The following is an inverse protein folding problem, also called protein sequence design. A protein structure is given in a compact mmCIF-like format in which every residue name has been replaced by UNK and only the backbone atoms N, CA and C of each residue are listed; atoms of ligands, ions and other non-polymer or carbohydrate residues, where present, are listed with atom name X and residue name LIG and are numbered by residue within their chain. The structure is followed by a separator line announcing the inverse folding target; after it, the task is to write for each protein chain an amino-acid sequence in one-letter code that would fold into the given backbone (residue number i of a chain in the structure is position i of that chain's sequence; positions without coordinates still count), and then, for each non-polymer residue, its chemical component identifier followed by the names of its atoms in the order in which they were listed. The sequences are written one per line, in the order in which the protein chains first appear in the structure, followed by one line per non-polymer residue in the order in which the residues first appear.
data_IF_930752687212
#
_entry.id   IF_930752687212
#
_cell.length_a   1.000
_cell.length_b   1.000
_cell.length_c   1.000
_cell.angle_alpha   90.00
_cell.angle_beta   90.00
_cell.angle_gamma   90.00
#
_symmetry.space_group_name_H-M   'P 1'
#
loop_
_entity.id
_entity.type
_entity.pdbx_description
1 polymer ?
#
# COMPACT_ATOMS: atom_id res chain seq x y z
N UNK A 1 5.59 6.11 22.85
CA UNK A 1 5.15 7.29 23.69
C UNK A 1 3.99 6.51 24.80
N UNK A 2 3.50 5.66 24.15
CA UNK A 2 2.00 5.37 25.37
C UNK A 2 2.45 4.16 26.23
N UNK A 3 3.57 3.38 26.54
CA UNK A 3 4.04 2.46 26.92
C UNK A 3 4.94 2.46 27.47
N UNK A 4 5.47 3.69 27.94
CA UNK A 4 7.19 3.91 28.42
C UNK A 4 8.43 3.12 28.38
N UNK A 5 9.47 3.52 28.20
CA UNK A 5 10.70 2.81 27.81
C UNK A 5 10.42 1.12 28.14
N UNK A 6 11.55 0.39 27.73
CA UNK A 6 11.01 -1.30 28.67
C UNK A 6 11.71 -1.09 29.94
N UNK A 7 11.40 -1.23 31.08
CA UNK A 7 11.55 -1.06 32.59
C UNK A 7 11.40 -2.70 32.39
N UNK A 8 11.57 -3.72 32.04
CA UNK A 8 11.09 -4.76 32.48
C UNK A 8 10.28 -5.66 33.24
N UNK A 9 9.40 -4.67 34.27
CA UNK A 9 8.38 -4.68 34.96
C UNK A 9 7.12 -6.05 34.41
N UNK A 10 6.29 -6.45 35.23
CA UNK A 10 5.30 -6.78 34.85
C UNK A 10 4.28 -5.50 34.57
N UNK A 11 4.23 -4.95 34.88
CA UNK A 11 3.08 -3.96 34.59
C UNK A 11 3.31 -3.57 33.31
N UNK A 12 4.90 -2.95 32.63
CA UNK A 12 4.97 -2.78 31.30
C UNK A 12 4.61 -3.55 30.88
N UNK A 13 4.84 -4.91 30.41
CA UNK A 13 4.87 -5.93 30.07
C UNK A 13 3.26 -6.63 30.00
N UNK A 14 2.25 -6.25 30.81
CA UNK A 14 0.74 -5.92 30.55
C UNK A 14 0.17 -4.83 29.48
N UNK A 15 0.78 -4.13 29.81
CA UNK A 15 0.14 -2.34 28.97
C UNK A 15 1.08 -2.94 27.43
N UNK A 16 2.17 -3.77 27.41
CA UNK A 16 2.35 -3.60 26.25
C UNK A 16 1.74 -4.96 25.60
N UNK A 17 1.16 -5.79 25.87
CA UNK A 17 0.34 -6.48 25.60
C UNK A 17 -1.02 -6.61 25.11
N UNK A 18 -1.80 -5.68 25.79
CA UNK A 18 -2.48 -4.66 25.99
C UNK A 18 -2.90 -4.22 24.55
N UNK A 19 -1.59 -3.36 24.34
CA UNK A 19 -1.53 -2.53 23.17
C UNK A 19 -1.26 -3.46 22.14
N UNK A 20 -0.82 -4.59 22.08
CA UNK A 20 -0.17 -5.37 20.64
C UNK A 20 -1.52 -6.01 20.68
N UNK A 21 -2.62 -6.23 21.34
CA UNK A 21 -4.04 -6.61 21.30
C UNK A 21 -4.60 -6.21 20.15
N UNK A 22 -4.59 -4.96 20.82
CA UNK A 22 -5.33 -3.94 20.14
C UNK A 22 -5.11 -3.26 19.00
N UNK A 23 -4.03 -3.61 18.61
CA UNK A 23 -3.00 -3.53 17.14
C UNK A 23 -3.34 -4.60 16.24
N UNK A 24 -3.79 -5.28 16.93
CA UNK A 24 -3.72 -6.84 15.76
C UNK A 24 -5.06 -6.87 15.66
N UNK A 25 -6.08 -6.43 16.82
CA UNK A 25 -7.66 -6.78 16.34
C UNK A 25 -7.79 -5.65 15.14
N UNK A 26 -7.46 -4.28 15.36
CA UNK A 26 -7.73 -3.37 14.41
C UNK A 26 -7.00 -3.78 12.74
N UNK A 27 -6.16 -3.99 12.68
CA UNK A 27 -5.51 -4.18 11.55
C UNK A 27 -6.34 -5.83 10.88
N UNK A 28 -6.91 -6.83 11.53
CA UNK A 28 -7.13 -7.67 11.47
C UNK A 28 -8.42 -7.37 11.24
N UNK A 29 -9.65 -6.53 11.62
CA UNK A 29 -10.65 -6.08 11.42
C UNK A 29 -10.75 -5.00 10.40
N UNK A 30 -9.67 -4.67 10.12
CA UNK A 30 -9.47 -3.91 8.93
C UNK A 30 -9.03 -4.70 7.58
N UNK A 31 -8.53 -5.46 7.66
CA UNK A 31 -8.13 -6.52 7.09
C UNK A 31 -8.87 -7.53 6.26
N UNK A 32 -9.84 -7.86 7.08
CA UNK A 32 -11.18 -8.75 7.39
C UNK A 32 -12.10 -8.10 6.41
N UNK A 33 -12.19 -6.58 6.65
CA UNK A 33 -13.53 -5.96 5.45
C UNK A 33 -12.93 -5.77 3.98
N UNK A 34 -11.50 -5.38 4.29
CA UNK A 34 -11.06 -4.91 3.04
C UNK A 34 -11.27 -5.65 1.81
N UNK A 35 -10.75 -7.39 2.36
CA UNK A 35 -11.00 -8.64 1.98
C UNK A 35 -12.55 -8.60 1.51
N UNK A 36 -13.52 -8.62 2.18
CA UNK A 36 -15.08 -9.19 1.48
C UNK A 36 -15.37 -7.84 0.23
N UNK A 37 -14.96 -6.39 1.07
CA UNK A 37 -15.27 -5.67 -0.40
C UNK A 37 -14.25 -5.80 -1.39
N UNK A 38 -13.22 -6.58 -1.34
CA UNK A 38 -12.50 -6.81 -2.59
C UNK A 38 -12.99 -7.97 -3.87
N UNK A 39 -13.19 -9.19 -2.71
CA UNK A 39 -14.23 -10.60 -3.18
C UNK A 39 -15.47 -9.91 -3.45
N UNK A 40 -16.48 -8.53 -3.00
CA UNK A 40 -17.76 -8.28 -4.04
C UNK A 40 -17.62 -7.54 -5.09
N UNK A 41 -16.27 -6.56 -4.86
CA UNK A 41 -16.56 -5.72 -6.30
C UNK A 41 -15.57 -6.81 -6.89
N UNK A 42 -14.94 -7.58 -7.14
CA UNK A 42 -14.30 -8.57 -7.61
C UNK A 42 -15.66 -9.26 -8.79
N UNK A 43 -16.93 -9.89 -7.88
CA UNK A 43 -17.50 -10.69 -8.21
C UNK A 43 -18.78 -9.75 -8.91
N UNK A 44 -18.86 -8.53 -9.00
CA UNK A 44 -19.39 -7.42 -9.42
C UNK A 44 -18.86 -7.18 -11.25
N UNK A 45 -17.46 -6.93 -10.99
CA UNK A 45 -16.77 -7.00 -11.94
C UNK A 45 -16.94 -7.75 -12.87
N UNK A 46 -16.83 -9.50 -12.65
CA UNK A 46 -16.97 -10.42 -13.15
C UNK A 46 -18.03 -10.84 -13.66
N UNK A 47 -19.19 -10.05 -13.20
CA UNK A 47 -20.77 -10.60 -13.59
C UNK A 47 -21.23 -9.75 -14.46
N UNK A 48 -20.65 -8.42 -14.20
CA UNK A 48 -21.44 -7.46 -15.02
C UNK A 48 -20.31 -6.79 -15.95
N UNK A 49 -19.40 -6.46 -15.94
CA UNK A 49 -18.57 -6.05 -17.12
C UNK A 49 -18.10 -7.48 -18.22
N UNK A 50 -17.73 -8.13 -17.92
CA UNK A 50 -17.81 -9.60 -18.34
C UNK A 50 -19.20 -10.02 -19.69
N UNK A 51 -20.13 -9.64 -18.90
CA UNK A 51 -21.09 -9.32 -19.70
C UNK A 51 -21.31 -8.43 -21.16
N UNK A 52 -20.57 -7.30 -20.40
CA UNK A 52 -20.72 -6.00 -21.65
C UNK A 52 -19.44 -6.42 -22.34
N UNK A 53 -18.89 -7.56 -22.40
CA UNK A 53 -17.65 -7.33 -23.35
C UNK A 53 -16.46 -6.24 -23.20
N UNK A 54 -16.84 -5.61 -22.65
CA UNK A 54 -16.17 -4.42 -22.39
C UNK A 54 -14.89 -4.60 -22.26
N UNK A 55 -13.26 -4.33 -22.52
CA UNK A 55 -11.94 -4.25 -22.35
C UNK A 55 -11.56 -2.96 -21.73
N UNK A 56 -11.21 -2.42 -20.65
CA UNK A 56 -11.29 -1.11 -20.27
C UNK A 56 -10.09 -0.81 -20.82
N UNK A 57 -10.02 0.63 -21.70
CA UNK A 57 -8.79 1.00 -22.16
C UNK A 57 -9.31 2.58 -21.98
N UNK A 58 -7.90 3.12 -21.80
CA UNK A 58 -7.80 4.77 -21.85
C UNK A 58 -8.29 5.16 -20.35
N UNK A 59 -8.50 6.86 -20.82
CA UNK A 59 -9.29 7.42 -19.69
C UNK A 59 -11.06 6.74 -19.61
N UNK A 60 -11.23 5.68 -20.53
CA UNK A 60 -12.57 5.24 -20.03
C UNK A 60 -12.83 4.32 -19.31
N UNK A 61 -12.11 4.08 -19.11
CA UNK A 61 -11.72 2.99 -17.92
C UNK A 61 -12.63 3.18 -16.24
N UNK A 62 -12.46 4.60 -16.18
CA UNK A 62 -13.25 5.32 -14.99
C UNK A 62 -15.14 4.88 -15.60
N UNK A 63 -15.02 5.65 -16.87
CA UNK A 63 -16.40 5.84 -16.70
C UNK A 63 -17.42 3.94 -16.72
N UNK A 64 -16.38 3.06 -17.38
CA UNK A 64 -16.50 1.60 -17.88
C UNK A 64 -16.71 0.99 -16.60
N UNK A 65 -15.79 1.34 -15.43
CA UNK A 65 -16.09 0.74 -14.13
C UNK A 65 -17.20 1.27 -13.11
N UNK A 66 -17.86 2.66 -13.66
CA UNK A 66 -18.49 3.36 -12.81
C UNK A 66 -20.58 2.54 -13.66
N UNK A 67 -20.32 1.66 -14.62
CA UNK A 67 -21.12 1.00 -15.20
C UNK A 67 -21.67 -0.07 -14.05
N UNK A 68 -20.75 -0.70 -13.57
CA UNK A 68 -21.69 -1.80 -12.10
C UNK A 68 -22.11 -1.41 -11.41
N UNK A 69 -22.05 0.11 -10.95
CA UNK A 69 -23.43 0.84 -10.32
C UNK A 69 -24.16 1.46 -10.77
N UNK A 70 -24.27 1.42 -12.51
CA UNK A 70 -25.40 2.11 -13.13
C UNK A 70 -26.32 1.67 -13.46
N UNK A 71 -25.92 0.17 -13.97
CA UNK A 71 -26.70 -0.23 -14.61
C UNK A 71 -27.99 -1.14 -13.27
N UNK A 72 -27.49 -1.22 -12.17
CA UNK A 72 -28.41 -1.81 -11.10
C UNK A 72 -28.90 -0.19 -10.49
N UNK A 73 -28.05 0.52 -10.52
CA UNK A 73 -29.20 1.43 -9.53
C UNK A 73 -29.17 3.01 -10.18
N UNK A 74 -29.29 3.00 -11.47
CA UNK A 74 -29.57 3.93 -12.56
C UNK A 74 -28.35 5.12 -12.70
N UNK A 75 -28.73 6.09 -13.34
CA UNK A 75 -27.78 7.43 -14.27
C UNK A 75 -27.12 7.95 -12.70
N UNK A 76 -27.83 7.93 -11.88
CA UNK A 76 -27.77 9.13 -10.46
C UNK A 76 -26.45 8.45 -9.34
N UNK A 77 -26.49 7.40 -9.50
CA UNK A 77 -25.22 6.22 -8.98
C UNK A 77 -23.44 6.95 -9.21
N UNK A 78 -23.61 7.21 -10.70
CA UNK A 78 -22.56 7.72 -10.87
C UNK A 78 -22.28 8.77 -10.55
N UNK A 79 -22.44 9.98 -10.31
CA UNK A 79 -22.30 11.06 -9.27
C UNK A 79 -21.47 10.78 -7.81
N UNK A 80 -22.80 9.85 -7.58
CA UNK A 80 -21.99 9.42 -6.22
C UNK A 80 -20.60 8.57 -6.27
N UNK A 81 -20.77 7.27 -6.51
CA UNK A 81 -19.26 6.95 -7.12
C UNK A 81 -18.24 8.08 -7.61
N UNK A 82 -18.33 9.10 -8.81
CA UNK A 82 -17.58 9.37 -8.68
C UNK A 82 -16.64 10.56 -7.65
N UNK A 83 -17.79 10.98 -6.75
CA UNK A 83 -17.09 11.72 -5.72
C UNK A 83 -16.73 10.67 -4.57
N UNK A 84 -16.86 10.06 -3.99
CA UNK A 84 -16.75 8.28 -3.38
C UNK A 84 -14.89 8.08 -3.85
N UNK A 85 -14.99 7.94 -5.57
CA UNK A 85 -13.66 7.90 -6.23
C UNK A 85 -12.50 8.69 -5.69
N UNK A 86 -12.65 10.10 -5.97
CA UNK A 86 -11.96 11.49 -5.83
C UNK A 86 -11.85 11.25 -4.47
N UNK A 87 -12.94 11.09 -3.44
CA UNK A 87 -12.19 11.13 -1.98
C UNK A 87 -10.99 9.97 -1.42
N UNK A 88 -11.58 8.56 -2.17
CA UNK A 88 -10.67 7.90 -1.77
C UNK A 88 -8.94 7.91 -2.72
N UNK A 89 -9.37 8.45 -3.81
CA UNK A 89 -7.86 8.48 -4.74
C UNK A 89 -6.95 10.03 -3.80
N UNK A 90 -7.71 10.54 -3.61
CA UNK A 90 -7.08 11.89 -3.22
C UNK A 90 -6.33 11.31 -1.47
N UNK A 91 -7.52 11.15 -0.91
CA UNK A 91 -7.18 10.45 0.52
C UNK A 91 -5.50 9.73 0.34
N UNK A 92 -5.69 8.66 -0.31
CA UNK A 92 -4.65 7.47 -0.85
C UNK A 92 -3.22 8.39 -1.31
N UNK A 93 -3.38 9.26 -2.27
CA UNK A 93 -2.39 10.50 -2.68
C UNK A 93 -1.27 11.25 -1.82
N UNK A 94 -2.55 11.72 -0.46
CA UNK A 94 -1.52 12.77 0.60
C UNK A 94 -1.30 11.58 1.19
N UNK A 95 -1.90 10.52 2.06
CA UNK A 95 -0.80 9.83 2.55
C UNK A 95 0.19 9.21 2.14
N UNK A 96 -0.16 8.46 1.04
CA UNK A 96 1.61 8.18 0.34
C UNK A 96 2.56 9.22 -0.26
N UNK A 97 2.36 10.27 -0.51
CA UNK A 97 3.22 11.66 -0.90
C UNK A 97 3.48 11.79 1.20
N UNK A 98 2.79 12.05 2.08
CA UNK A 98 3.49 12.03 2.91
C UNK A 98 4.60 10.59 3.63
N UNK A 99 4.21 9.34 3.32
CA UNK A 99 4.63 8.05 3.62
C UNK A 99 6.17 8.31 2.88
N UNK A 100 5.97 8.14 1.43
CA UNK A 100 7.53 8.44 0.60
C UNK A 100 8.15 9.20 0.97
N UNK A 101 7.90 10.61 1.91
CA UNK A 101 9.16 11.53 2.17
C UNK A 101 9.09 11.44 3.31
N UNK A 102 8.57 10.44 4.59
CA UNK A 102 8.92 10.21 5.55
C UNK A 102 9.80 9.06 5.37
N UNK A 103 9.98 7.93 4.56
CA UNK A 103 10.41 7.19 4.26
C UNK A 103 11.95 7.13 3.70
N UNK A 104 11.37 8.37 2.50
CA UNK A 104 13.25 8.30 1.79
C UNK A 104 13.66 9.02 2.67
N UNK A 105 13.41 10.32 3.42
CA UNK A 105 14.36 10.78 4.62
C UNK A 105 15.07 9.75 5.73
N UNK A 106 14.15 9.01 5.76
CA UNK A 106 15.06 7.81 6.99
C UNK A 106 16.07 6.92 6.62
N UNK A 107 15.61 6.58 5.35
CA UNK A 107 17.15 5.68 4.34
C UNK A 107 17.97 6.70 4.23
N UNK A 108 17.65 7.75 3.73
CA UNK A 108 19.15 8.88 3.42
C UNK A 108 19.90 8.97 4.96
N UNK A 109 18.69 9.03 6.10
CA UNK A 109 19.77 9.48 7.06
C UNK A 109 20.88 8.42 7.91
N UNK A 110 20.06 7.06 7.25
CA UNK A 110 20.83 5.38 7.30
C UNK A 110 21.83 5.47 6.30
N UNK A 111 21.97 6.13 5.11
CA UNK A 111 22.77 6.07 4.01
C UNK A 111 24.26 7.40 4.54
N UNK A 112 24.01 8.24 5.89
CA UNK A 112 24.78 8.90 6.39
C UNK A 112 24.87 9.95 5.42
N UNK A 113 23.78 10.66 4.63
CA UNK A 113 23.40 12.07 4.03
C UNK A 113 23.69 13.19 4.91
N UNK A 114 25.07 13.54 4.93
CA UNK A 114 25.73 15.36 5.87
C UNK A 114 24.11 15.66 6.20
N UNK A 115 23.22 16.26 4.98
CA UNK A 115 22.57 17.16 4.72
C UNK A 115 20.63 16.93 5.53
N UNK A 116 20.90 15.82 6.07
CA UNK A 116 19.43 15.18 6.44
C UNK A 116 19.86 14.90 8.03
N UNK A 117 20.87 14.80 8.40
CA UNK A 117 21.14 14.80 9.97
C UNK A 117 21.09 15.98 10.85
N UNK A 118 20.47 17.17 10.55
CA UNK A 118 19.88 18.16 11.27
C UNK A 118 18.32 18.28 11.24
N UNK A 119 18.02 18.94 12.31
CA UNK A 119 16.40 19.03 11.56
C UNK A 119 15.94 19.11 10.93
N UNK A 120 16.67 20.49 10.74
CA UNK A 120 15.94 21.29 9.56
C UNK A 120 16.00 20.93 8.10
N UNK A 121 17.35 20.21 7.96
CA UNK A 121 17.89 19.28 6.84
C UNK A 121 16.92 18.17 6.60
N UNK A 122 16.18 18.04 8.09
CA UNK A 122 15.06 16.32 7.76
C UNK A 122 13.90 17.47 7.50
N UNK A 123 13.56 18.35 7.82
CA UNK A 123 12.07 18.82 7.16
C UNK A 123 12.42 19.42 5.37
N UNK A 124 13.28 19.50 5.25
CA UNK A 124 13.78 20.04 3.83
C UNK A 124 13.69 18.97 3.01
N UNK A 125 14.52 17.92 3.55
CA UNK A 125 14.28 16.76 1.92
C UNK A 125 13.18 15.93 2.55
N UNK A 126 11.99 15.91 3.40
CA UNK A 126 10.69 15.66 3.80
C UNK A 126 9.99 16.09 2.93
N UNK A 127 9.84 17.67 2.60
CA UNK A 127 9.11 18.32 1.89
C UNK A 127 9.45 18.21 0.34
N UNK A 128 10.92 18.04 -0.23
CA UNK A 128 11.42 17.98 -1.29
C UNK A 128 10.80 16.39 -1.88
N UNK A 129 11.22 15.27 -1.57
CA UNK A 129 10.38 14.11 -1.82
C UNK A 129 9.22 14.35 -1.61
N UNK A 130 8.29 14.51 -0.76
CA UNK A 130 6.67 14.34 -0.78
C UNK A 130 6.02 15.37 -1.68
N UNK A 131 6.62 16.41 -2.39
CA UNK A 131 6.81 17.05 -3.79
C UNK A 131 6.94 16.72 -5.06
N UNK A 132 8.34 16.07 -4.82
CA UNK A 132 8.58 15.67 -6.05
C UNK A 132 8.07 13.91 -6.62
N UNK A 133 7.87 13.17 -5.30
CA UNK A 133 7.03 11.91 -5.52
C UNK A 133 5.67 12.04 -6.39
N UNK A 134 4.81 12.92 -5.78
CA UNK A 134 3.84 12.96 -6.80
C UNK A 134 4.18 14.03 -8.38
N UNK A 135 4.85 14.69 -8.21
CA UNK A 135 5.02 15.83 -9.44
C UNK A 135 5.62 14.63 -10.02
N UNK A 136 6.71 13.58 -10.30
CA UNK A 136 6.80 12.74 -10.67
C UNK A 136 6.31 12.27 -11.84
N UNK A 137 5.08 11.44 -10.70
CA UNK A 137 3.93 10.52 -11.11
C UNK A 137 3.05 11.18 -12.50
N UNK A 138 2.87 12.65 -11.75
CA UNK A 138 2.09 13.57 -12.31
C UNK A 138 3.19 13.55 -13.95
N UNK A 139 3.99 13.93 -14.28
CA UNK A 139 4.66 13.87 -15.41
C UNK A 139 4.48 12.83 -16.06
N UNK A 140 4.87 11.66 -15.65
CA UNK A 140 4.84 10.09 -16.44
C UNK A 140 3.59 10.07 -17.15
N UNK A 141 2.75 10.68 -15.81
CA UNK A 141 1.26 10.27 -16.23
C UNK A 141 0.75 11.47 -18.00
N UNK A 142 0.99 12.52 -17.60
CA UNK A 142 1.42 12.94 -18.44
C UNK A 142 1.35 13.32 -19.94
N UNK A 143 3.06 12.34 -19.99
CA UNK A 143 4.54 11.57 -20.95
C UNK A 143 3.61 10.37 -21.72
N UNK A 144 2.58 9.68 -20.92
CA UNK A 144 2.39 8.41 -21.05
C UNK A 144 0.84 8.06 -20.97
N UNK A 145 0.00 9.05 -20.93
CA UNK A 145 -1.11 9.12 -20.77
C UNK A 145 -2.07 8.21 -21.51
N UNK A 146 -2.02 7.96 -22.71
CA UNK A 146 -2.43 6.78 -23.76
C UNK A 146 -2.53 5.53 -23.43
N UNK A 147 -1.59 5.33 -21.99
CA UNK A 147 -1.56 3.96 -21.43
C UNK A 147 -2.00 3.73 -19.91
N UNK A 148 -3.19 3.96 -19.38
CA UNK A 148 -3.43 3.68 -18.31
C UNK A 148 -3.20 2.93 -17.32
N UNK A 149 -3.61 1.59 -18.23
CA UNK A 149 -3.78 -0.02 -17.80
C UNK A 149 -1.75 -0.18 -17.55
N UNK A 150 -0.99 0.36 -18.33
CA UNK A 150 0.85 0.24 -18.12
C UNK A 150 0.70 0.85 -16.82
N UNK A 151 0.23 2.27 -17.03
CA UNK A 151 0.90 3.06 -15.63
C UNK A 151 0.22 2.31 -14.31
N UNK A 152 -1.17 2.06 -13.92
CA UNK A 152 -1.35 0.89 -12.98
C UNK A 152 -0.68 0.12 -12.75
N UNK A 153 -0.03 -0.97 -13.94
CA UNK A 153 0.49 -1.90 -13.55
C UNK A 153 2.14 -1.74 -13.33
N UNK A 154 2.81 -0.64 -13.75
CA UNK A 154 4.17 0.17 -13.32
C UNK A 154 3.90 0.11 -11.66
N UNK A 155 2.75 0.55 -11.66
CA UNK A 155 2.78 1.56 -10.40
C UNK A 155 2.61 0.26 -8.95
N UNK A 156 1.66 -0.78 -9.55
CA UNK A 156 1.32 -1.88 -8.70
C UNK A 156 3.00 -2.97 -8.33
N UNK A 157 3.76 -2.95 -9.70
CA UNK A 157 4.82 -3.75 -9.33
C UNK A 157 6.12 -2.65 -8.51
N UNK A 158 5.98 -1.07 -9.19
CA UNK A 158 6.92 -0.39 -7.60
C UNK A 158 6.53 -0.67 -6.22
N UNK A 159 5.13 -0.68 -6.36
CA UNK A 159 4.72 -0.97 -4.76
C UNK A 159 5.12 -2.61 -4.31
N UNK A 160 4.90 -3.54 -5.13
CA UNK A 160 5.53 -4.92 -4.55
C UNK A 160 7.26 -4.88 -4.36
N UNK A 161 7.65 -4.43 -5.51
CA UNK A 161 9.60 -3.94 -4.72
C UNK A 161 9.55 -3.98 -3.88
N UNK A 162 9.03 -2.51 -3.09
CA UNK A 162 9.09 -2.00 -1.95
C UNK A 162 8.74 -2.40 -0.82
N UNK A 163 7.70 -3.34 -1.07
CA UNK A 163 6.77 -4.52 0.15
C UNK A 163 8.37 -5.72 0.83
N UNK A 164 9.00 -5.96 -0.45
CA UNK A 164 9.91 -7.00 -0.36
C UNK A 164 10.87 -6.97 0.65
N UNK A 165 11.49 -5.55 0.67
CA UNK A 165 12.71 -4.74 1.92
C UNK A 165 12.14 -4.50 3.24
N UNK A 166 10.61 -4.26 2.76
CA UNK A 166 10.22 -4.36 4.56
C UNK A 166 9.55 -5.63 4.96
N UNK A 167 9.29 -6.56 4.29
CA UNK A 167 8.82 -7.47 5.17
C UNK A 167 9.90 -8.39 5.52
N UNK A 168 11.06 -7.90 4.66
CA UNK A 168 12.50 -8.73 5.45
C UNK A 168 12.74 -8.27 6.52
N UNK A 169 12.51 -6.60 6.65
CA UNK A 169 13.12 -6.09 7.67
C UNK A 169 11.95 -6.44 9.12
N UNK A 170 10.71 -6.56 9.13
CA UNK A 170 10.15 -6.96 9.56
C UNK A 170 10.39 -9.05 10.30
N UNK A 171 10.73 -9.74 9.39
CA UNK A 171 11.09 -10.76 9.82
C UNK A 171 12.30 -11.01 10.54
N UNK A 172 13.43 -9.86 10.11
CA UNK A 172 14.72 -10.00 10.31
C UNK A 172 14.57 -8.90 12.34
N UNK A 173 13.52 -7.87 12.13
CA UNK A 173 13.46 -7.81 13.55
C UNK A 173 13.02 -8.92 14.47
N UNK A 174 11.82 -9.02 13.70
CA UNK A 174 11.05 -10.35 14.75
C UNK A 174 11.89 -11.70 15.15
N UNK A 175 12.82 -12.11 13.95
CA UNK A 175 14.10 -12.92 14.87
C UNK A 175 14.88 -12.29 15.83
N UNK A 176 15.02 -11.31 15.90
CA UNK A 176 15.47 -10.44 17.34
C UNK A 176 15.60 -10.04 18.38
N UNK A 177 13.84 -10.42 18.00
CA UNK A 177 13.24 -10.06 19.46
C UNK A 177 13.70 -11.41 20.87
N UNK A 178 13.10 -10.17 21.87
CA UNK A 178 12.89 -11.82 23.19
C UNK A 178 12.32 -12.93 22.59
N UNK A 179 12.73 -14.07 23.22
CA UNK A 179 12.07 -15.61 22.76
C UNK A 179 10.42 -15.40 23.68
N UNK A 180 10.13 -14.34 24.46
CA UNK A 180 8.89 -14.04 25.12
C UNK A 180 7.84 -13.24 24.18
N UNK A 181 8.52 -12.50 23.34
CA UNK A 181 7.60 -11.47 22.42
C UNK A 181 7.59 -11.60 21.02
N UNK A 182 8.22 -13.01 20.54
CA UNK A 182 8.99 -13.30 19.14
C UNK A 182 7.16 -13.93 18.64
N UNK A 183 7.16 -13.32 17.92
CA UNK A 183 6.02 -14.26 16.99
C UNK A 183 5.86 -15.79 16.78
N UNK A 184 4.27 -16.15 16.39
CA UNK A 184 4.26 -17.57 16.61
C UNK A 184 4.94 -17.92 15.54
N UNK A 185 5.36 -19.13 15.74
CA UNK A 185 5.67 -20.06 14.07
C UNK A 185 4.86 -20.06 13.45
N UNK A 186 3.57 -19.81 13.04
CA UNK A 186 2.80 -20.07 12.43
C UNK A 186 2.82 -18.73 11.57
N UNK A 187 2.76 -17.78 12.64
CA UNK A 187 3.07 -16.41 11.68
C UNK A 187 3.96 -16.06 10.95
N UNK A 188 5.01 -17.04 11.47
CA UNK A 188 7.16 -16.82 10.65
C UNK A 188 6.78 -16.87 9.41
N UNK A 189 6.07 -18.77 9.44
CA UNK A 189 5.73 -19.53 8.17
C UNK A 189 5.27 -18.73 6.97
N UNK A 190 3.83 -17.91 7.79
CA UNK A 190 2.42 -17.02 6.88
C UNK A 190 3.57 -15.79 6.50
N UNK A 191 4.56 -15.22 7.15
CA UNK A 191 5.28 -14.30 6.50
C UNK A 191 6.16 -14.65 5.56
N UNK A 192 7.01 -15.71 5.73
CA UNK A 192 7.87 -16.27 4.67
C UNK A 192 7.17 -16.65 3.63
N UNK A 193 6.29 -17.22 3.14
CA UNK A 193 5.23 -17.79 2.02
C UNK A 193 4.84 -16.43 1.61
N UNK A 194 3.76 -15.30 2.06
CA UNK A 194 3.55 -14.11 1.93
C UNK A 194 4.94 -13.33 0.70
N UNK A 195 6.27 -13.72 1.85
CA UNK A 195 7.26 -13.12 0.87
C UNK A 195 8.03 -13.64 -0.74
N UNK A 196 7.65 -15.16 -0.33
CA UNK A 196 7.81 -16.15 -1.32
C UNK A 196 6.96 -15.57 -2.69
N UNK A 197 5.74 -15.73 -2.12
CA UNK A 197 4.37 -15.30 -3.11
C UNK A 197 4.92 -13.77 -3.60
N UNK A 198 5.10 -12.60 -3.20
CA UNK A 198 5.24 -11.60 -3.62
C UNK A 198 6.23 -11.65 -4.55
N UNK A 199 8.02 -12.19 -4.09
CA UNK A 199 8.78 -12.24 -5.19
C UNK A 199 8.63 -13.00 -6.28
N UNK A 200 7.87 -14.09 -6.07
CA UNK A 200 7.46 -14.92 -7.58
C UNK A 200 6.67 -14.38 -8.51
N UNK A 201 5.41 -13.50 -7.87
CA UNK A 201 4.56 -12.78 -8.47
C UNK A 201 5.19 -11.59 -9.26
N UNK A 202 5.96 -10.80 -8.75
CA UNK A 202 6.97 -9.87 -8.76
C UNK A 202 8.20 -10.23 -10.25
N UNK A 203 8.15 -11.27 -10.03
CA UNK A 203 9.18 -11.60 -11.12
C UNK A 203 8.69 -12.07 -12.04
N UNK A 204 7.44 -12.85 -12.42
CA UNK A 204 6.85 -13.24 -13.49
C UNK A 204 6.05 -11.72 -14.31
N UNK A 205 5.32 -11.00 -13.54
CA UNK A 205 4.80 -10.09 -13.66
C UNK A 205 6.07 -8.99 -14.56
N UNK A 206 7.25 -8.68 -14.18
CA UNK A 206 8.25 -8.12 -14.64
C UNK A 206 8.58 -8.41 -15.95
N UNK A 207 9.37 -10.40 -16.15
CA UNK A 207 9.44 -10.96 -16.95
C UNK A 207 7.96 -11.16 -18.34
N UNK A 208 7.18 -10.84 -17.64
CA UNK A 208 6.00 -11.10 -18.93
C UNK A 208 6.15 -9.26 -19.58
N UNK A 209 6.24 -8.23 -18.60
CA UNK A 209 5.75 -7.05 -19.00
C UNK A 209 7.10 -6.80 -20.04
N UNK A 210 8.20 -7.17 -19.45
CA UNK A 210 9.93 -7.21 -20.83
C UNK A 210 9.79 -8.09 -21.95
N UNK A 211 8.85 -9.12 -21.89
CA UNK A 211 8.98 -9.53 -23.43
C UNK A 211 7.35 -10.09 -23.92
N UNK A 212 6.93 -8.86 -24.00
CA UNK A 212 5.20 -8.61 -24.08
C UNK A 212 5.52 -7.25 -25.00
#
# INVERSE_FOLDING_TARGET
RFIGPDDGSSQWRERYRGWMRVLAMDAGVCTAIALVITCAYYLLGASVLSRLQVMPEGIAVVDQVSLIFTETLGPTAKGVFMVGAFCTLFSTLLVFAASSGRIGVDFLRQVGLAGVQSEAGRARWIRILQTTFPAFWLFVIVVKGDTPFLLVLLGANANNLLLIPMAYGVLHLAMREQQGRRMSLAVEMGLMLTIWAIINFTAINLYLTLTA
#
